data_IF_665067376457
#
_entry.id   IF_665067376457
#
_cell.length_a   1.000
_cell.length_b   1.000
_cell.length_c   1.000
_cell.angle_alpha   90.00
_cell.angle_beta   90.00
_cell.angle_gamma   90.00
#
_symmetry.space_group_name_H-M   'P 1'
#
loop_
_entity.id
_entity.type
_entity.pdbx_description
1 polymer ?
#
# COMPACT_ATOMS: atom_id res chain seq x y z
N UNK A 1 11.16 12.05 18.74
CA UNK A 1 10.43 12.51 17.85
C UNK A 1 8.91 12.10 17.58
N UNK A 2 8.30 13.36 17.73
CA UNK A 2 6.35 13.23 17.62
C UNK A 2 6.05 12.92 16.70
N UNK A 3 6.07 11.55 15.98
CA UNK A 3 5.13 11.58 14.84
C UNK A 3 3.67 11.33 15.06
N UNK A 4 2.91 11.95 13.72
CA UNK A 4 1.45 11.99 14.07
C UNK A 4 1.06 10.92 12.96
N UNK A 5 0.78 9.61 13.32
CA UNK A 5 0.45 8.45 13.30
C UNK A 5 -0.72 7.74 14.29
N UNK A 6 -1.29 7.02 13.57
CA UNK A 6 -2.85 6.24 14.43
C UNK A 6 -2.38 5.59 15.32
N UNK A 7 -2.61 5.19 16.56
CA UNK A 7 -1.92 4.95 17.76
C UNK A 7 -1.42 3.74 17.99
N UNK A 8 -2.14 2.66 17.29
CA UNK A 8 -1.73 0.96 17.54
C UNK A 8 -0.47 1.15 16.25
N UNK A 9 -0.25 1.82 15.50
CA UNK A 9 1.11 1.91 14.94
C UNK A 9 2.27 2.51 15.08
N UNK A 10 1.73 3.65 16.52
CA UNK A 10 2.75 4.25 16.98
C UNK A 10 3.30 3.54 17.83
N UNK A 11 2.84 2.63 18.28
CA UNK A 11 3.22 1.60 19.51
C UNK A 11 3.60 0.71 18.84
N UNK A 12 3.58 -0.32 17.59
CA UNK A 12 4.39 -1.16 16.90
C UNK A 12 5.70 -0.70 16.51
N UNK A 13 5.74 0.62 16.12
CA UNK A 13 6.73 1.38 15.41
C UNK A 13 7.54 2.19 16.33
N UNK A 14 7.13 2.05 17.71
CA UNK A 14 7.68 3.29 18.44
C UNK A 14 9.46 3.03 18.52
N UNK A 15 10.14 1.71 18.22
CA UNK A 15 11.35 1.40 18.15
C UNK A 15 12.20 2.24 17.26
N UNK A 16 11.98 2.18 15.85
CA UNK A 16 11.83 2.73 14.62
C UNK A 16 12.00 4.13 14.74
N UNK A 17 10.96 4.52 15.23
CA UNK A 17 10.72 6.15 15.49
C UNK A 17 12.14 6.88 16.24
N UNK A 18 12.85 5.76 17.15
CA UNK A 18 14.16 6.14 17.96
C UNK A 18 15.28 6.16 17.21
N UNK A 19 15.54 5.28 16.11
CA UNK A 19 16.85 4.80 15.40
C UNK A 19 16.76 6.24 14.55
N UNK A 20 18.10 6.80 14.73
CA UNK A 20 19.09 7.48 14.00
C UNK A 20 18.33 7.62 12.22
N UNK A 21 18.54 6.78 11.65
CA UNK A 21 18.22 6.40 10.51
C UNK A 21 16.56 6.87 10.62
N UNK A 22 15.60 6.93 10.73
CA UNK A 22 14.29 7.71 11.22
C UNK A 22 14.66 9.49 11.53
N UNK A 23 15.44 9.84 11.98
CA UNK A 23 15.55 11.15 12.46
C UNK A 23 16.19 11.56 10.78
N UNK A 24 17.29 11.09 10.45
CA UNK A 24 17.86 11.87 8.90
C UNK A 24 16.66 11.67 7.60
N UNK A 25 15.72 10.32 7.71
CA UNK A 25 14.75 10.40 7.04
C UNK A 25 13.76 11.52 7.51
N UNK A 26 13.84 11.63 7.87
CA UNK A 26 12.43 12.84 8.89
C UNK A 26 12.66 13.98 8.31
N UNK A 27 14.30 14.69 8.79
CA UNK A 27 14.88 16.13 8.49
C UNK A 27 14.83 15.69 7.01
N UNK A 28 15.46 15.10 6.10
CA UNK A 28 15.07 14.83 4.53
C UNK A 28 13.89 14.94 4.08
N UNK A 29 13.30 14.20 4.91
CA UNK A 29 11.64 14.64 4.06
C UNK A 29 11.06 15.99 4.21
N UNK A 30 11.43 16.63 5.18
CA UNK A 30 11.08 18.06 5.51
C UNK A 30 11.89 18.73 5.05
N UNK A 31 13.18 18.93 4.68
CA UNK A 31 13.80 19.51 3.69
C UNK A 31 13.22 19.82 2.13
N UNK A 32 13.23 18.04 1.76
CA UNK A 32 12.20 18.06 0.51
C UNK A 32 10.82 19.31 0.11
N UNK A 33 10.04 18.65 1.15
CA UNK A 33 9.14 19.81 1.17
C UNK A 33 8.93 21.43 1.47
N UNK A 34 9.85 21.76 1.65
CA UNK A 34 10.50 23.16 1.91
C UNK A 34 10.85 23.41 0.66
N UNK A 35 11.99 22.90 0.05
CA UNK A 35 12.58 23.30 -1.06
C UNK A 35 11.86 22.97 -2.86
N UNK A 36 11.01 22.53 -2.33
CA UNK A 36 10.39 21.38 -3.75
C UNK A 36 8.74 21.12 -3.62
N UNK A 37 8.04 21.28 -4.42
CA UNK A 37 6.75 20.11 -4.13
C UNK A 37 6.64 19.13 -4.15
N UNK A 38 5.98 18.40 -3.27
CA UNK A 38 6.14 16.73 -3.08
C UNK A 38 5.02 16.24 -2.65
N UNK A 39 4.42 15.04 -3.20
CA UNK A 39 3.77 14.26 -2.91
C UNK A 39 3.32 13.44 -1.98
N UNK A 40 2.83 13.13 -1.30
CA UNK A 40 0.87 13.22 -1.13
C UNK A 40 1.35 14.77 -0.37
N UNK A 41 0.36 15.39 -0.04
CA UNK A 41 -0.02 16.64 1.15
C UNK A 41 0.81 15.99 2.30
N UNK A 42 1.48 17.03 3.09
CA UNK A 42 2.32 16.34 3.96
C UNK A 42 1.97 15.33 5.64
N UNK A 43 0.60 16.19 5.58
CA UNK A 43 -0.59 15.69 6.35
C UNK A 43 -0.89 14.09 6.20
N UNK A 44 -0.86 13.80 5.15
CA UNK A 44 -1.77 12.28 4.06
C UNK A 44 -0.42 11.13 4.06
N UNK A 45 1.23 11.51 4.40
CA UNK A 45 2.21 10.70 4.41
C UNK A 45 1.73 9.25 4.80
N UNK A 46 1.34 9.57 6.08
CA UNK A 46 0.91 7.94 7.22
C UNK A 46 -0.46 7.95 6.54
N UNK A 47 -1.24 8.17 5.94
CA UNK A 47 -2.90 7.83 5.51
C UNK A 47 -3.13 6.27 5.50
N UNK A 48 -2.60 5.69 4.93
CA UNK A 48 -2.48 4.37 4.50
C UNK A 48 -2.29 3.68 6.29
N UNK A 49 -2.06 4.26 7.10
CA UNK A 49 -1.72 3.60 8.83
C UNK A 49 -2.99 4.46 9.42
N UNK A 50 -2.82 5.41 8.93
CA UNK A 50 -4.51 6.10 9.78
C UNK A 50 -5.66 5.70 9.35
N UNK A 51 -5.65 5.11 8.11
CA UNK A 51 -7.67 4.56 7.59
C UNK A 51 -7.34 2.89 8.25
N UNK A 52 -6.02 2.87 8.67
CA UNK A 52 -5.77 0.93 8.50
C UNK A 52 -5.14 0.40 9.93
N UNK A 53 -5.87 0.87 11.18
CA UNK A 53 -5.63 0.73 12.22
C UNK A 53 -4.56 -0.73 12.49
N UNK A 54 -3.40 -0.79 13.13
CA UNK A 54 -2.55 -1.99 13.05
C UNK A 54 -3.55 -3.34 13.49
N UNK A 55 -4.41 -3.49 14.21
CA UNK A 55 -5.17 -4.62 15.15
C UNK A 55 -6.55 -5.12 13.49
N UNK A 56 -6.56 -4.42 12.60
CA UNK A 56 -7.66 -4.51 11.86
C UNK A 56 -6.83 -4.75 10.65
N UNK A 57 -5.70 -5.10 10.26
CA UNK A 57 -4.99 -5.34 9.23
C UNK A 57 -5.59 -6.85 8.76
N UNK A 58 -6.30 -6.91 7.83
CA UNK A 58 -6.40 -8.31 7.14
C UNK A 58 -6.05 -8.60 5.85
N UNK A 59 -5.97 -7.13 4.92
CA UNK A 59 -5.10 -7.51 3.36
C UNK A 59 -4.02 -6.49 3.99
N UNK A 60 -2.97 -6.42 2.93
CA UNK A 60 -1.36 -5.79 2.46
C UNK A 60 -1.49 -5.95 1.11
N UNK A 61 -1.59 -4.55 0.68
CA UNK A 61 -0.85 -4.60 -0.76
C UNK A 61 0.06 -3.31 -0.52
N UNK A 62 1.18 -3.66 -1.71
CA UNK A 62 2.26 -2.77 -1.70
C UNK A 62 2.47 -2.29 -3.12
N UNK A 63 2.30 -0.83 -2.93
CA UNK A 63 2.83 -0.40 -4.21
C UNK A 63 4.25 -0.14 -3.84
N UNK A 64 4.93 1.07 -5.19
CA UNK A 64 6.12 1.43 -5.01
C UNK A 64 6.33 3.11 -4.50
N UNK A 65 5.56 3.61 -5.19
CA UNK A 65 5.81 5.43 -4.40
C UNK A 65 4.52 6.08 -5.32
N UNK A 66 4.27 6.89 -4.08
CA UNK A 66 3.72 7.90 -4.71
C UNK A 66 3.06 8.48 -5.83
N UNK A 67 1.95 8.58 -6.80
CA UNK A 67 1.64 9.56 -7.87
C UNK A 67 2.32 11.07 -7.89
N UNK A 68 3.06 11.11 -9.11
CA UNK A 68 4.04 11.95 -8.94
C UNK A 68 3.12 13.63 -9.48
N UNK A 69 1.81 13.12 -10.20
CA UNK A 69 0.97 14.60 -10.56
C UNK A 69 0.27 15.38 -9.91
N UNK A 70 -0.11 16.20 -9.70
CA UNK A 70 -1.02 17.19 -9.11
C UNK A 70 -2.32 16.81 -8.72
N UNK A 71 -2.58 16.26 -7.29
CA UNK A 71 -4.08 16.29 -6.93
C UNK A 71 -4.15 14.47 -7.07
N UNK A 72 -3.12 13.97 -7.36
CA UNK A 72 -3.22 12.23 -7.35
C UNK A 72 -3.05 11.61 -5.99
N UNK A 73 -1.83 11.77 -5.57
CA UNK A 73 -1.93 11.06 -4.35
C UNK A 73 -2.27 11.52 -3.15
N UNK A 74 -2.78 10.63 -2.19
CA UNK A 74 -3.29 10.91 -0.89
C UNK A 74 -3.19 10.07 0.38
N UNK A 75 -1.96 9.03 0.03
CA UNK A 75 -1.15 8.81 0.70
C UNK A 75 -1.48 6.87 0.77
N UNK A 76 -2.31 6.70 0.10
CA UNK A 76 -2.54 5.36 -0.34
C UNK A 76 -2.11 5.02 -1.67
N UNK A 77 -1.67 3.68 -1.15
CA UNK A 77 -1.09 2.65 -3.18
C UNK A 77 -2.15 2.46 -4.17
N UNK A 78 -2.31 3.07 -5.17
CA UNK A 78 -2.87 2.33 -6.46
C UNK A 78 -3.83 3.86 -6.27
N UNK A 79 -4.56 4.74 -4.96
CA UNK A 79 -5.73 5.05 -4.84
C UNK A 79 -4.76 7.06 -5.17
N UNK A 80 -5.99 7.56 -6.12
CA UNK A 80 -6.29 8.48 -6.02
C UNK A 80 -7.43 9.35 -5.81
N UNK A 81 -7.29 10.51 -5.41
CA UNK A 81 -8.98 11.81 -4.80
C UNK A 81 -10.10 11.23 -5.76
N UNK A 82 -11.00 11.62 -5.36
CA UNK A 82 -11.87 11.75 -5.95
C UNK A 82 -11.84 12.79 -7.00
N UNK A 83 -12.82 12.78 -8.37
CA UNK A 83 -12.92 13.07 -9.05
C UNK A 83 -11.79 13.34 -10.29
N UNK A 84 -10.72 12.08 -9.87
CA UNK A 84 -9.69 12.05 -10.45
C UNK A 84 -9.31 11.14 -11.58
N UNK A 85 -9.31 11.43 -12.94
CA UNK A 85 -9.02 10.22 -13.84
C UNK A 85 -8.16 8.73 -13.49
N UNK A 86 -8.43 7.72 -13.58
CA UNK A 86 -8.40 6.77 -13.01
C UNK A 86 -6.45 6.45 -13.57
N UNK A 87 -5.95 6.30 -12.94
CA UNK A 87 -4.38 5.95 -13.74
C UNK A 87 -4.53 4.53 -14.05
N UNK A 88 -3.87 4.30 -15.40
CA UNK A 88 -3.60 2.77 -15.86
C UNK A 88 -3.26 1.78 -15.41
N UNK A 89 -2.55 1.45 -14.24
CA UNK A 89 -2.58 0.42 -13.42
C UNK A 89 -4.04 0.73 -12.56
N UNK A 90 -4.29 1.12 -11.92
CA UNK A 90 -5.74 1.04 -11.27
C UNK A 90 -6.82 0.87 -12.34
N UNK A 91 -6.81 1.43 -13.81
CA UNK A 91 -8.07 0.52 -14.32
C UNK A 91 -7.74 -0.69 -14.23
N UNK A 92 -6.39 -1.35 -14.69
CA UNK A 92 -6.42 -2.91 -14.65
C UNK A 92 -7.00 -3.43 -13.52
N UNK A 93 -6.74 -3.06 -12.29
CA UNK A 93 -6.98 -3.60 -10.86
C UNK A 93 -8.36 -3.41 -10.81
N UNK A 94 -9.04 -2.59 -11.35
CA UNK A 94 -10.63 -2.44 -11.35
C UNK A 94 -11.13 -3.27 -12.89
N UNK A 95 -10.38 -3.71 -13.39
CA UNK A 95 -10.81 -5.04 -14.70
C UNK A 95 -10.43 -5.94 -14.40
N UNK A 96 -9.21 -6.48 -13.53
CA UNK A 96 -9.20 -7.77 -12.64
C UNK A 96 -10.58 -7.67 -11.90
N UNK A 97 -10.88 -6.86 -11.13
CA UNK A 97 -11.65 -6.74 -9.95
C UNK A 97 -13.29 -7.43 -10.57
N UNK A 98 -13.23 -6.88 -11.75
CA UNK A 98 -14.41 -7.21 -11.73
C UNK A 98 -14.94 -8.80 -13.32
N UNK A 99 -13.71 -8.54 -13.36
CA UNK A 99 -13.61 -10.63 -14.35
C UNK A 99 -13.34 -11.47 -13.41
N UNK A 100 -13.29 -11.25 -12.48
CA UNK A 100 -13.18 -12.41 -10.86
C UNK A 100 -14.18 -12.35 -10.26
N UNK A 101 -14.44 -11.03 -9.87
CA UNK A 101 -15.80 -11.20 -8.94
C UNK A 101 -17.19 -10.58 -9.33
N UNK A 102 -17.03 -10.44 -10.99
CA UNK A 102 -18.63 -9.82 -11.24
C UNK A 102 -19.03 -8.32 -10.66
N UNK A 103 -18.18 -8.01 -10.08
CA UNK A 103 -18.58 -6.55 -9.40
C UNK A 103 -18.29 -5.58 -10.23
N UNK A 104 -19.28 -4.85 -10.48
CA UNK A 104 -19.51 -3.12 -11.20
C UNK A 104 -18.00 -2.18 -10.99
N UNK A 105 -17.83 -1.97 -12.08
CA UNK A 105 -16.17 -1.30 -11.80
C UNK A 105 -16.32 0.40 -11.60
N UNK A 106 -15.80 0.54 -10.35
CA UNK A 106 -16.11 1.72 -9.86
C UNK A 106 -15.64 2.96 -10.58
N UNK A 107 -16.60 4.19 -10.11
CA UNK A 107 -16.10 5.49 -11.10
C UNK A 107 -15.16 6.18 -10.37
N UNK A 108 -15.18 5.70 -8.83
CA UNK A 108 -13.93 6.77 -8.39
C UNK A 108 -13.11 5.78 -8.00
N UNK A 109 -11.57 6.03 -8.05
CA UNK A 109 -10.63 5.63 -7.57
C UNK A 109 -10.25 5.85 -6.39
N UNK A 110 -10.46 6.55 -5.30
CA UNK A 110 -10.20 6.87 -4.15
C UNK A 110 -10.53 5.11 -3.20
N UNK A 111 -10.21 4.42 -2.91
CA UNK A 111 -9.40 3.83 -2.51
C UNK A 111 -9.61 3.20 -0.48
N UNK A 112 -10.14 4.69 -0.12
CA UNK A 112 -10.18 4.66 1.03
C UNK A 112 -11.23 3.59 2.02
N UNK A 113 -12.19 3.66 0.57
CA UNK A 113 -13.12 2.51 1.08
C UNK A 113 -12.80 1.10 1.59
N UNK A 114 -11.60 0.60 0.90
CA UNK A 114 -10.83 -0.45 1.17
C UNK A 114 -9.77 -0.36 2.14
N UNK A 115 -9.16 0.69 2.60
CA UNK A 115 -8.65 0.58 3.69
C UNK A 115 -9.54 0.43 4.87
N UNK A 116 -10.69 1.06 4.93
CA UNK A 116 -11.40 1.08 6.33
C UNK A 116 -12.09 0.06 6.26
N UNK A 117 -11.62 -1.33 5.35
CA UNK A 117 -12.14 -2.24 5.69
C UNK A 117 -11.24 -3.22 6.35
N UNK A 118 -9.63 -2.84 6.43
CA UNK A 118 -8.84 -3.07 6.93
C UNK A 118 -7.92 -3.60 5.84
N UNK A 119 -7.80 -3.22 4.77
CA UNK A 119 -6.39 -3.27 3.95
C UNK A 119 -5.63 -2.16 3.97
N UNK A 120 -4.36 -2.55 3.92
CA UNK A 120 -3.57 -1.36 4.12
C UNK A 120 -2.51 -1.09 3.06
N UNK A 121 -2.91 -0.54 2.27
CA UNK A 121 -2.28 0.34 0.91
C UNK A 121 -1.30 0.88 1.29
N UNK A 122 -0.02 0.33 1.41
CA UNK A 122 1.14 1.20 1.71
C UNK A 122 2.36 0.78 0.05
N UNK A 123 2.32 2.20 0.16
CA UNK A 123 3.63 2.55 -0.85
C UNK A 123 4.77 2.07 -0.21
N UNK A 124 6.12 1.43 -0.64
CA UNK A 124 8.05 1.20 -0.28
C UNK A 124 8.20 2.34 -0.09
N UNK A 125 8.00 3.54 -0.61
CA UNK A 125 8.63 4.56 -0.30
C UNK A 125 7.29 6.06 -0.69
N UNK A 126 7.18 6.69 0.57
CA UNK A 126 5.88 7.72 1.10
C UNK A 126 5.76 8.73 0.67
N UNK A 127 6.79 9.38 0.26
CA UNK A 127 6.81 10.73 -0.44
C UNK A 127 7.40 10.65 -2.25
N UNK A 128 7.22 11.25 -2.46
CA UNK A 128 7.85 11.63 -3.94
C UNK A 128 8.25 13.31 -4.74
N UNK A 129 8.91 13.47 -5.04
CA UNK A 129 8.54 15.11 -5.96
C UNK A 129 7.98 14.88 -7.21
N UNK A 130 6.88 16.22 -7.09
CA UNK A 130 6.75 16.56 -8.21
C UNK A 130 6.85 16.02 -9.43
N UNK A 131 6.46 15.59 -10.36
CA UNK A 131 6.87 15.11 -11.63
C UNK A 131 8.36 14.35 -12.04
N UNK A 132 8.94 13.55 -10.95
CA UNK A 132 9.60 12.86 -10.55
C UNK A 132 9.54 11.69 -9.79
N UNK A 133 9.01 10.17 -10.41
CA UNK A 133 8.87 9.58 -10.43
C UNK A 133 9.81 8.61 -9.75
N UNK A 134 9.80 7.87 -8.44
CA UNK A 134 10.92 7.51 -8.18
C UNK A 134 11.97 8.53 -7.15
N UNK A 135 11.88 9.51 -7.24
CA UNK A 135 13.05 10.42 -6.76
C UNK A 135 13.28 10.72 -5.00
N UNK A 136 12.16 9.83 -4.13
CA UNK A 136 12.74 9.88 -3.00
C UNK A 136 12.88 8.49 -2.73
N UNK A 137 12.92 7.36 -3.24
CA UNK A 137 14.01 6.32 -3.16
C UNK A 137 14.74 5.48 -2.34
N UNK A 138 15.63 7.06 -2.36
CA UNK A 138 17.09 7.03 -1.69
C UNK A 138 17.24 7.65 -0.39
N UNK A 139 15.91 8.45 0.10
CA UNK A 139 15.60 8.73 1.19
C UNK A 139 15.67 8.40 2.30
N UNK A 140 15.10 6.41 2.32
CA UNK A 140 15.46 5.81 3.30
C UNK A 140 14.02 5.09 4.11
N UNK A 141 13.15 5.78 3.40
CA UNK A 141 11.39 5.05 3.80
C UNK A 141 11.33 3.70 3.30
N UNK A 142 11.89 2.57 2.92
CA UNK A 142 11.43 1.35 2.31
C UNK A 142 12.26 0.62 3.49
N UNK A 143 13.25 1.05 4.77
CA UNK A 143 13.53 0.67 5.76
C UNK A 143 12.28 0.69 6.65
N UNK A 144 12.08 2.12 6.87
CA UNK A 144 10.87 2.11 8.10
C UNK A 144 9.50 1.30 7.17
N UNK A 145 9.20 1.34 5.84
CA UNK A 145 8.11 0.75 5.25
C UNK A 145 8.04 -1.01 5.45
N UNK A 146 9.59 -1.64 5.08
CA UNK A 146 9.89 -3.28 5.42
C UNK A 146 9.68 -3.27 7.54
N UNK A 147 9.90 -2.62 7.94
CA UNK A 147 9.76 -1.98 9.65
C UNK A 147 8.16 -2.72 9.21
N UNK A 148 7.68 -1.64 9.09
CA UNK A 148 5.64 -1.79 9.40
C UNK A 148 5.60 -3.37 8.66
N UNK A 149 6.02 -3.62 7.36
CA UNK A 149 5.50 -5.30 7.16
C UNK A 149 5.84 -6.56 8.26
N UNK A 150 7.38 -5.95 8.49
CA UNK A 150 7.48 -7.13 9.73
C UNK A 150 6.99 -7.17 11.23
N UNK A 151 6.38 -5.72 11.28
CA UNK A 151 5.81 -5.33 12.26
C UNK A 151 4.57 -7.06 12.32
N UNK A 152 4.03 -6.29 11.31
CA UNK A 152 2.93 -7.34 10.41
C UNK A 152 3.23 -9.18 10.63
N UNK A 153 3.99 -9.17 10.04
CA UNK A 153 4.52 -10.31 9.64
C UNK A 153 4.91 -11.71 10.70
N UNK A 154 5.29 -10.53 12.20
CA UNK A 154 5.55 -11.14 13.55
C UNK A 154 4.17 -11.46 14.24
N UNK A 155 3.56 -10.14 14.16
CA UNK A 155 2.63 -10.43 15.28
C UNK A 155 1.36 -10.70 14.82
N UNK A 156 0.80 -10.52 13.87
CA UNK A 156 -0.77 -11.05 13.09
C UNK A 156 -0.52 -12.17 12.55
N UNK A 157 -1.62 -12.82 12.32
CA UNK A 157 -1.80 -14.25 11.64
C UNK A 157 -3.06 -14.00 10.65
N UNK A 158 -3.01 -15.02 9.87
CA UNK A 158 -4.18 -14.84 9.09
C UNK A 158 -4.67 -13.71 7.68
N UNK A 159 -3.56 -13.11 7.82
CA UNK A 159 -3.17 -11.55 6.64
C UNK A 159 -3.21 -12.28 6.23
N UNK A 160 -4.06 -11.65 4.20
CA UNK A 160 -3.58 -12.00 3.03
C UNK A 160 -2.90 -10.65 2.02
N UNK A 161 -1.77 -11.03 1.95
CA UNK A 161 -0.29 -10.68 1.29
C UNK A 161 -0.60 -10.62 -0.36
N UNK A 162 -0.93 -9.24 -0.86
CA UNK A 162 -1.34 -9.10 -2.45
C UNK A 162 0.13 -8.65 -2.95
N UNK A 163 1.19 -9.17 -3.33
CA UNK A 163 2.16 -8.74 -3.96
C UNK A 163 2.67 -8.48 -5.15
N UNK A 164 2.31 -7.50 -5.71
CA UNK A 164 2.52 -7.07 -7.29
C UNK A 164 3.68 -6.59 -7.81
N UNK A 165 4.17 -7.17 -8.79
CA UNK A 165 5.62 -7.03 -9.21
C UNK A 165 7.01 -7.29 -8.74
N UNK A 166 8.03 -7.44 -9.28
CA UNK A 166 8.90 -7.77 -8.62
C UNK A 166 9.97 -7.23 -7.06
N UNK A 167 9.42 -5.51 -6.96
CA UNK A 167 9.61 -4.96 -6.19
C UNK A 167 8.92 -5.50 -4.80
N UNK A 168 7.63 -5.61 -5.27
CA UNK A 168 6.65 -6.11 -3.84
C UNK A 168 6.64 -7.97 -3.33
N UNK A 169 7.15 -8.45 -4.67
CA UNK A 169 7.21 -9.97 -3.96
C UNK A 169 8.63 -10.28 -3.79
N UNK A 170 9.52 -9.74 -3.54
CA UNK A 170 10.84 -9.27 -2.39
C UNK A 170 10.52 -9.67 -1.27
N UNK A 171 9.07 -9.02 -0.87
CA UNK A 171 8.49 -8.61 0.60
C UNK A 171 8.08 -10.24 1.10
N UNK A 172 7.70 -11.04 0.45
CA UNK A 172 7.18 -12.35 0.77
C UNK A 172 8.38 -13.14 1.72
N UNK A 173 9.82 -13.09 1.43
CA UNK A 173 10.42 -13.53 2.57
C UNK A 173 10.55 -13.31 3.49
N UNK A 174 9.61 -11.68 4.13
CA UNK A 174 9.45 -12.03 5.38
C UNK A 174 8.04 -12.49 5.97
N UNK A 175 7.25 -13.23 5.36
CA UNK A 175 6.01 -13.59 5.61
C UNK A 175 6.25 -15.42 5.49
N UNK A 176 5.60 -15.80 7.16
CA UNK A 176 5.41 -16.91 6.99
C UNK A 176 4.09 -17.68 6.19
N UNK A 177 4.23 -18.39 5.41
CA UNK A 177 3.22 -18.88 4.47
C UNK A 177 2.06 -20.12 5.30
N UNK A 178 2.57 -20.33 6.11
CA UNK A 178 1.74 -21.25 6.87
C UNK A 178 1.01 -20.20 8.18
N UNK A 179 0.74 -19.44 8.10
CA UNK A 179 0.07 -18.31 9.00
C UNK A 179 -0.46 -17.36 7.85
N UNK A 180 -0.38 -17.31 7.08
CA UNK A 180 -0.84 -16.66 6.01
C UNK A 180 -1.10 -16.52 4.48
N UNK A 181 -1.87 -16.17 3.68
CA UNK A 181 -2.31 -15.82 2.50
C UNK A 181 -0.77 -15.30 2.01
N UNK A 182 -0.54 -15.66 0.85
CA UNK A 182 0.50 -14.39 -0.25
C UNK A 182 -0.16 -14.98 -1.37
N UNK A 183 -0.43 -13.88 -2.03
CA UNK A 183 -1.13 -14.00 -3.58
C UNK A 183 0.03 -12.54 -4.62
N UNK A 184 0.57 -13.64 -5.34
CA UNK A 184 2.24 -12.73 -6.02
C UNK A 184 1.28 -12.51 -7.50
N UNK A 185 1.45 -11.87 -8.26
CA UNK A 185 1.44 -11.89 -10.03
C UNK A 185 2.68 -10.67 -9.78
N UNK A 186 2.41 -10.19 -12.12
CA UNK A 186 3.24 -9.16 -12.10
C UNK A 186 2.83 -7.98 -11.41
N UNK A 187 2.88 -6.74 -11.84
CA UNK A 187 2.39 -5.51 -11.73
C UNK A 187 1.52 -5.03 -12.71
N UNK A 188 0.43 -4.45 -12.09
CA UNK A 188 -0.67 -4.11 -12.93
C UNK A 188 -0.95 -2.77 -13.83
N UNK A 189 0.11 -2.35 -14.06
CA UNK A 189 0.75 -1.38 -15.05
C UNK A 189 0.48 -2.39 -15.94
N UNK A 190 -0.17 -1.66 -17.12
CA UNK A 190 -0.03 -2.24 -18.78
C UNK A 190 1.36 -2.61 -19.31
N UNK A 191 2.65 -2.01 -19.16
CA UNK A 191 3.74 -2.53 -19.31
C UNK A 191 3.99 -3.82 -19.00
N UNK A 192 3.46 -4.39 -17.99
CA UNK A 192 3.80 -5.82 -17.44
C UNK A 192 2.37 -6.64 -17.68
N UNK A 193 1.02 -6.28 -17.24
CA UNK A 193 -0.05 -6.86 -17.62
C UNK A 193 -0.15 -7.40 -18.65
N UNK A 194 -0.17 -6.55 -19.36
CA UNK A 194 -0.68 -6.79 -21.34
C UNK A 194 0.39 -7.67 -21.70
N UNK A 195 1.62 -8.34 -20.80
CA UNK A 195 2.53 -9.75 -21.19
C UNK A 195 2.37 -10.76 -20.38
N UNK A 196 0.74 -11.01 -19.80
CA UNK A 196 0.49 -12.19 -19.20
C UNK A 196 0.56 -11.79 -17.59
N UNK A 197 -0.10 -12.65 -16.61
CA UNK A 197 0.15 -13.02 -15.46
C UNK A 197 -0.75 -11.68 -13.90
N UNK A 198 -1.28 -11.01 -15.04
CA UNK A 198 -2.19 -9.90 -14.01
C UNK A 198 -3.68 -10.50 -14.29
N UNK A 199 -4.32 -10.80 -15.36
CA UNK A 199 -5.69 -10.86 -15.60
C UNK A 199 -5.72 -12.24 -15.47
N UNK A 200 -7.02 -12.34 -14.33
CA UNK A 200 -7.63 -14.38 -14.30
C UNK A 200 -6.28 -14.98 -13.69
N UNK A 201 -5.77 -14.10 -12.46
CA UNK A 201 -5.24 -14.57 -11.53
C UNK A 201 -5.95 -14.70 -10.49
N UNK A 202 -7.28 -13.96 -10.76
CA UNK A 202 -7.99 -14.55 -9.55
C UNK A 202 -7.87 -14.18 -8.08
N UNK A 203 -7.24 -12.83 -7.76
CA UNK A 203 -6.57 -13.01 -6.54
C UNK A 203 -7.12 -12.09 -5.71
N UNK A 204 -8.37 -11.26 -6.24
CA UNK A 204 -9.35 -11.15 -5.38
C UNK A 204 -10.69 -11.62 -4.69
N UNK A 205 -11.06 -13.05 -5.10
CA UNK A 205 -12.05 -13.58 -5.23
C UNK A 205 -11.05 -14.87 -3.99
N UNK A 206 -9.78 -15.12 -4.25
CA UNK A 206 -9.01 -15.94 -3.66
C UNK A 206 -9.14 -15.23 -2.25
N UNK A 207 -8.64 -14.11 -1.96
CA UNK A 207 -8.32 -12.74 -0.86
C UNK A 207 -9.99 -13.39 -0.31
N UNK A 208 -10.94 -13.12 -0.67
CA UNK A 208 -12.19 -13.48 0.28
C UNK A 208 -12.32 -14.56 0.67
N UNK A 209 -12.18 -15.77 -0.94
CA UNK A 209 -12.48 -16.99 -0.22
C UNK A 209 -11.41 -17.38 1.51
N UNK A 210 -10.71 -17.04 1.37
CA UNK A 210 -9.43 -17.53 2.43
C UNK A 210 -10.18 -16.51 3.70
N UNK A 211 -10.63 -15.64 3.90
CA UNK A 211 -11.00 -14.31 4.68
C UNK A 211 -12.37 -15.29 5.13
N UNK A 212 -13.44 -16.21 4.19
CA UNK A 212 -14.74 -16.58 4.43
C UNK A 212 -14.30 -17.69 5.46
N UNK A 213 -13.26 -18.51 4.60
CA UNK A 213 -12.83 -19.94 5.88
C UNK A 213 -12.48 -19.49 7.14
N UNK A 214 -11.99 -18.32 7.09
CA UNK A 214 -11.72 -18.02 8.75
C UNK A 214 -12.73 -17.68 9.33
N UNK A 215 -14.00 -17.46 8.67
CA UNK A 215 -14.86 -17.23 9.27
C UNK A 215 -14.99 -15.49 9.89
N UNK A 216 -13.89 -14.24 8.68
CA UNK A 216 -13.88 -13.13 8.74
C UNK A 216 -14.73 -12.74 7.40
N UNK A 217 -15.22 -11.09 7.93
CA UNK A 217 -16.15 -10.96 6.96
C UNK A 217 -15.19 -10.29 5.17
N UNK A 218 -15.77 -10.53 4.45
CA UNK A 218 -14.70 -10.63 2.96
C UNK A 218 -14.40 -9.10 2.80
N UNK A 219 -13.89 -8.89 1.75
CA UNK A 219 -13.67 -6.86 1.52
C UNK A 219 -14.51 -6.69 -0.09
N UNK A 220 -15.32 -5.83 0.54
CA UNK A 220 -16.09 -5.65 -0.84
C UNK A 220 -14.98 -4.51 -1.22
N UNK A 221 -14.67 -5.17 -2.64
CA UNK A 221 -13.79 -4.57 -3.57
C UNK A 221 -14.28 -3.49 -4.82
#
# INVERSE_FOLDING_TARGET
MNVKIEQSWKEQLAEEFAKPYFEQLAEAVRREYRTTTCYPPAALIFNAFNLCPFDQVRVVIIGQDPYHEPGQAHGLSFSVQDGVALPPSLQNIFKEIAQDTGATMPTSGNLERWARQGVLLLNATLTVRAHEANSHAVLGWQRFTDAAIQAIATKREHVVYMLWGGNARRKAQMIDRQRNLVLESVHPSPLSANRGGWFGEHQFSRCNAYLRELGMKEIEW
#
